data_IF_305204372271
#
_entry.id   IF_305204372271
#
_cell.length_a   1.000
_cell.length_b   1.000
_cell.length_c   1.000
_cell.angle_alpha   90.00
_cell.angle_beta   90.00
_cell.angle_gamma   90.00
#
_symmetry.space_group_name_H-M   'P 1'
#
loop_
_entity.id
_entity.type
_entity.pdbx_description
1 polymer ?
#
# COMPACT_ATOMS: atom_id res chain seq x y z
N UNK A 1 -13.95 11.97 -37.02
CA UNK A 1 -14.53 10.92 -36.68
C UNK A 1 -15.93 11.76 -36.91
N UNK A 2 -16.59 12.63 -35.93
CA UNK A 2 -17.90 13.39 -36.14
C UNK A 2 -17.29 14.51 -37.08
N UNK A 3 -16.35 15.21 -37.09
CA UNK A 3 -16.06 16.42 -37.74
C UNK A 3 -16.10 15.93 -39.27
N UNK A 4 -15.30 15.11 -39.74
CA UNK A 4 -15.16 14.27 -40.82
C UNK A 4 -16.28 13.86 -41.54
N UNK A 5 -17.19 13.76 -40.71
CA UNK A 5 -18.85 12.94 -41.57
C UNK A 5 -19.69 14.74 -42.03
N UNK A 6 -19.20 15.65 -41.13
CA UNK A 6 -19.65 16.83 -41.70
C UNK A 6 -18.47 17.68 -42.60
N UNK A 7 -17.60 16.66 -42.91
CA UNK A 7 -16.61 17.61 -44.09
C UNK A 7 -15.80 18.31 -43.69
N UNK A 8 -15.81 18.04 -42.33
CA UNK A 8 -14.30 19.21 -41.50
C UNK A 8 -13.32 18.69 -41.29
N UNK A 9 -12.00 18.48 -41.88
CA UNK A 9 -11.52 18.46 -41.53
C UNK A 9 -10.06 18.98 -41.13
N UNK A 10 -9.03 17.99 -39.98
CA UNK A 10 -8.57 19.11 -38.91
C UNK A 10 -6.82 19.62 -39.56
N UNK A 11 -6.31 18.19 -40.19
CA UNK A 11 -5.05 18.37 -41.14
C UNK A 11 -4.77 18.89 -42.32
N UNK A 12 -6.07 18.18 -43.04
CA UNK A 12 -6.13 18.25 -45.11
C UNK A 12 -4.64 17.79 -45.12
N UNK A 13 -4.64 16.67 -44.63
CA UNK A 13 -2.91 16.29 -45.02
C UNK A 13 -3.43 14.74 -45.99
N UNK A 14 -2.23 14.88 -47.02
CA UNK A 14 -2.81 13.68 -47.63
C UNK A 14 -1.85 13.18 -47.85
N UNK A 15 -1.64 11.76 -47.51
CA UNK A 15 -0.36 10.27 -47.23
C UNK A 15 0.31 10.14 -48.21
N UNK A 16 1.89 9.81 -48.57
CA UNK A 16 2.28 9.08 -49.60
C UNK A 16 1.73 7.45 -49.31
N UNK A 17 1.55 6.74 -47.93
CA UNK A 17 1.46 5.46 -47.74
C UNK A 17 0.63 5.23 -47.85
N UNK A 18 0.25 3.72 -48.58
CA UNK A 18 -0.79 3.19 -48.83
C UNK A 18 -0.94 2.29 -47.52
N UNK A 19 -0.03 1.64 -46.64
CA UNK A 19 -0.83 0.97 -45.71
C UNK A 19 0.25 1.57 -44.51
N UNK A 20 -0.34 1.01 -43.20
CA UNK A 20 0.28 0.90 -42.00
C UNK A 20 0.22 0.01 -40.60
N UNK A 21 0.99 -0.17 -40.75
CA UNK A 21 0.37 -2.09 -39.71
C UNK A 21 -0.10 -2.91 -40.07
N UNK A 22 -0.24 -3.20 -41.71
CA UNK A 22 -1.06 -4.19 -42.53
C UNK A 22 -2.66 -4.03 -42.69
N UNK A 23 -2.99 -2.49 -42.28
CA UNK A 23 -3.91 -1.60 -42.27
C UNK A 23 -3.85 -0.72 -43.61
N UNK A 24 -4.72 -0.55 -44.53
CA UNK A 24 -5.20 -0.36 -45.59
C UNK A 24 -5.36 1.09 -45.78
N UNK A 25 -4.62 2.10 -46.42
CA UNK A 25 -5.40 3.30 -46.06
C UNK A 25 -6.48 3.91 -47.04
N UNK A 26 -7.88 3.98 -47.31
CA UNK A 26 -8.53 3.65 -47.80
C UNK A 26 -8.86 5.48 -48.03
N UNK A 27 -8.91 6.25 -47.21
CA UNK A 27 -8.86 7.90 -47.37
C UNK A 27 -7.66 8.46 -46.58
N UNK A 28 -6.89 8.90 -47.39
CA UNK A 28 -5.71 9.53 -46.56
C UNK A 28 -6.12 10.74 -45.59
N UNK A 29 -6.81 11.30 -46.05
CA UNK A 29 -7.27 12.92 -45.30
C UNK A 29 -7.92 12.46 -44.08
N UNK A 30 -9.18 11.70 -44.41
CA UNK A 30 -9.68 11.11 -42.54
C UNK A 30 -8.74 10.44 -41.73
N UNK A 31 -7.80 9.52 -42.21
CA UNK A 31 -6.59 8.63 -41.38
C UNK A 31 -5.81 9.64 -40.91
N UNK A 32 -5.09 10.76 -42.01
CA UNK A 32 -4.42 11.79 -40.79
C UNK A 32 -5.26 11.98 -39.88
N UNK A 33 -6.29 12.55 -39.45
CA UNK A 33 -7.04 12.89 -38.46
C UNK A 33 -7.18 12.33 -37.48
N UNK A 34 -7.52 10.89 -37.93
CA UNK A 34 -7.63 9.53 -37.15
C UNK A 34 -6.27 9.66 -36.37
N UNK A 35 -5.06 9.52 -37.25
CA UNK A 35 -3.40 9.36 -36.62
C UNK A 35 -3.12 10.80 -35.45
N UNK A 36 -3.87 12.02 -35.94
CA UNK A 36 -3.47 12.95 -35.15
C UNK A 36 -4.23 12.98 -33.65
N UNK A 37 -5.41 12.64 -34.01
CA UNK A 37 -6.24 12.65 -32.27
C UNK A 37 -5.87 11.46 -31.47
N UNK A 38 -5.40 10.48 -32.38
CA UNK A 38 -4.91 9.39 -31.64
C UNK A 38 -3.56 9.81 -30.69
N UNK A 39 -2.60 10.20 -31.42
CA UNK A 39 -1.43 10.31 -30.86
C UNK A 39 -1.59 11.56 -29.71
N UNK A 40 -2.58 12.51 -29.96
CA UNK A 40 -2.75 13.90 -29.02
C UNK A 40 -3.85 13.31 -27.33
N UNK A 41 -4.77 11.95 -28.26
CA UNK A 41 -5.59 11.36 -26.74
C UNK A 41 -4.56 10.98 -26.06
N UNK A 42 -3.39 9.83 -26.34
CA UNK A 42 -2.65 9.43 -25.81
C UNK A 42 -1.92 9.97 -24.40
N UNK A 43 -1.25 10.93 -24.97
CA UNK A 43 -0.50 11.72 -23.99
C UNK A 43 -1.14 11.53 -22.62
N UNK A 44 -2.40 12.70 -22.25
CA UNK A 44 -2.78 12.59 -20.80
C UNK A 44 -3.58 11.15 -20.41
N UNK A 45 -3.54 10.35 -21.31
CA UNK A 45 -3.55 8.81 -20.43
C UNK A 45 -2.20 8.22 -20.19
N UNK A 46 -0.93 8.83 -20.84
CA UNK A 46 0.56 8.53 -20.60
C UNK A 46 0.90 8.73 -19.31
N UNK A 47 0.67 10.44 -19.39
CA UNK A 47 0.52 11.11 -18.22
C UNK A 47 0.45 11.01 -16.77
N UNK A 48 -1.13 10.29 -17.15
CA UNK A 48 -2.00 10.05 -15.72
C UNK A 48 -1.28 8.71 -15.36
N UNK A 49 -0.74 7.31 -15.92
CA UNK A 49 -0.57 6.41 -15.99
C UNK A 49 1.00 6.19 -15.09
N UNK A 50 2.36 7.54 -16.29
CA UNK A 50 3.52 7.64 -15.66
C UNK A 50 3.18 8.25 -14.35
N UNK A 51 2.27 9.39 -13.83
CA UNK A 51 2.46 9.64 -12.53
C UNK A 51 1.56 8.91 -10.99
N UNK A 52 0.29 7.76 -12.06
CA UNK A 52 0.42 6.88 -11.00
C UNK A 52 1.38 5.96 -10.75
N UNK A 53 1.78 5.64 -11.68
CA UNK A 53 3.10 4.58 -11.13
C UNK A 53 4.07 4.98 -10.29
N UNK A 54 4.92 6.16 -10.68
CA UNK A 54 5.36 6.66 -10.00
C UNK A 54 4.83 7.25 -8.98
N UNK A 55 4.03 7.34 -8.03
CA UNK A 55 3.55 7.81 -7.16
C UNK A 55 3.15 6.28 -6.19
N UNK A 56 2.50 5.20 -6.58
CA UNK A 56 1.99 4.34 -6.37
C UNK A 56 3.25 2.84 -5.53
N UNK A 57 4.34 3.11 -7.02
CA UNK A 57 5.26 2.18 -6.64
C UNK A 57 5.84 2.11 -5.57
N UNK A 58 6.79 3.47 -5.37
CA UNK A 58 7.43 3.71 -4.24
C UNK A 58 6.61 3.80 -2.67
N UNK A 59 5.50 3.81 -2.86
CA UNK A 59 5.05 3.65 -1.19
C UNK A 59 4.23 2.34 -1.33
N UNK A 60 3.90 1.26 -1.94
CA UNK A 60 3.60 -0.10 -2.02
C UNK A 60 4.40 -1.16 -1.25
N UNK A 61 3.26 -1.41 -0.22
CA UNK A 61 4.05 -2.64 0.93
C UNK A 61 3.77 -4.24 -0.14
N UNK A 62 3.12 -4.52 -1.06
CA UNK A 62 3.24 -5.63 -1.91
C UNK A 62 3.89 -5.91 -2.90
N UNK A 63 4.83 -5.10 -3.52
CA UNK A 63 5.97 -5.51 -4.33
C UNK A 63 6.96 -5.07 -3.76
N UNK A 64 7.29 -6.47 -3.64
CA UNK A 64 8.96 -7.14 -3.07
C UNK A 64 9.88 -6.58 -4.00
N UNK A 65 10.22 -6.47 -5.38
CA UNK A 65 11.36 -5.86 -5.80
C UNK A 65 10.83 -4.88 -6.91
N UNK A 66 10.75 -3.62 -6.27
CA UNK A 66 10.42 -2.38 -6.09
C UNK A 66 11.31 -2.11 -8.13
N UNK A 67 12.71 -1.91 -7.94
CA UNK A 67 13.41 -1.36 -8.76
C UNK A 67 13.30 -1.93 -10.22
N UNK A 68 12.97 -3.28 -10.08
CA UNK A 68 12.95 -4.52 -11.41
C UNK A 68 11.44 -3.99 -11.82
N UNK A 69 10.07 -3.38 -10.84
CA UNK A 69 8.81 -3.37 -11.17
C UNK A 69 8.93 -2.08 -12.28
N UNK A 70 9.82 -0.87 -11.62
CA UNK A 70 9.67 0.50 -12.10
C UNK A 70 10.60 0.31 -13.57
N UNK A 71 12.01 -0.14 -13.39
CA UNK A 71 12.36 -0.64 -14.68
C UNK A 71 11.58 -1.55 -15.97
N UNK A 72 10.92 -2.30 -15.59
CA UNK A 72 9.59 -2.91 -16.14
C UNK A 72 8.69 -1.75 -17.01
N UNK A 73 8.01 -1.24 -15.95
CA UNK A 73 7.30 -0.16 -16.18
C UNK A 73 7.28 0.69 -17.22
N UNK A 74 8.74 1.53 -16.73
CA UNK A 74 9.50 2.90 -17.66
C UNK A 74 9.77 2.39 -18.86
N UNK A 75 10.42 1.04 -18.86
CA UNK A 75 10.47 0.70 -20.04
C UNK A 75 9.50 0.37 -21.58
N UNK A 76 8.47 -0.64 -20.77
CA UNK A 76 7.53 -0.58 -21.71
C UNK A 76 6.46 0.76 -21.97
N UNK A 77 6.33 1.68 -20.88
CA UNK A 77 5.93 3.15 -21.08
C UNK A 77 7.13 3.51 -22.96
N UNK A 78 8.35 3.54 -22.41
CA UNK A 78 9.45 4.12 -23.10
C UNK A 78 9.38 3.44 -24.56
N UNK A 79 8.52 2.36 -24.94
CA UNK A 79 8.62 1.59 -26.21
C UNK A 79 7.52 1.80 -26.69
N UNK A 80 6.52 2.22 -25.90
CA UNK A 80 5.31 2.25 -26.50
C UNK A 80 4.96 4.15 -26.97
N UNK A 81 6.15 4.74 -26.39
CA UNK A 81 6.21 6.34 -26.95
C UNK A 81 6.76 6.36 -27.65
N UNK A 82 8.08 5.83 -27.95
CA UNK A 82 8.92 5.53 -29.39
C UNK A 82 8.29 4.65 -30.15
N UNK A 83 7.11 3.83 -30.41
CA UNK A 83 6.21 3.16 -31.37
C UNK A 83 5.62 4.16 -32.09
N UNK A 84 4.97 4.90 -31.32
CA UNK A 84 3.84 5.94 -31.68
C UNK A 84 5.23 7.47 -32.39
N UNK A 85 6.03 7.84 -31.83
CA UNK A 85 7.17 8.48 -32.44
C UNK A 85 7.42 7.97 -33.87
N UNK A 86 7.95 7.08 -34.03
CA UNK A 86 8.05 6.03 -35.16
C UNK A 86 7.38 6.60 -35.92
N UNK A 87 5.83 5.79 -35.62
CA UNK A 87 4.96 6.16 -36.79
C UNK A 87 4.37 6.96 -36.79
N UNK A 88 4.22 8.06 -35.94
CA UNK A 88 4.14 9.69 -36.71
C UNK A 88 5.16 10.09 -37.82
N UNK A 89 6.32 9.77 -37.75
CA UNK A 89 7.03 9.96 -38.47
C UNK A 89 7.29 9.92 -39.57
N UNK A 90 7.03 8.43 -39.69
CA UNK A 90 6.80 7.53 -40.77
C UNK A 90 5.45 8.03 -42.03
N UNK A 91 4.48 8.30 -41.13
CA UNK A 91 3.00 8.53 -41.53
C UNK A 91 2.95 9.97 -42.36
N UNK A 92 3.88 11.53 -41.68
CA UNK A 92 3.64 12.31 -42.16
C UNK A 92 5.24 12.71 -42.87
N UNK A 93 6.03 11.38 -43.70
CA UNK A 93 6.82 11.32 -44.48
C UNK A 93 8.09 12.10 -44.44
N UNK A 94 8.33 12.49 -42.78
CA UNK A 94 9.60 13.13 -41.77
C UNK A 94 10.90 12.31 -42.37
N UNK A 95 10.02 10.78 -42.78
CA UNK A 95 11.79 10.23 -42.83
C UNK A 95 12.15 9.97 -44.33
N UNK A 96 13.18 9.50 -44.67
CA UNK A 96 13.47 9.94 -46.09
C UNK A 96 12.41 8.32 -47.01
N UNK A 97 11.89 8.54 -48.01
CA UNK A 97 11.23 7.37 -48.35
C UNK A 97 12.03 5.96 -49.05
N UNK A 98 13.23 6.37 -48.91
CA UNK A 98 14.43 5.18 -49.52
C UNK A 98 14.13 4.02 -48.82
N UNK A 99 13.70 4.23 -47.15
CA UNK A 99 14.10 3.57 -46.08
C UNK A 99 12.44 3.26 -45.68
N UNK A 100 11.39 3.84 -46.43
CA UNK A 100 9.71 3.21 -46.37
C UNK A 100 9.20 1.79 -45.80
N UNK A 101 10.17 0.92 -46.67
CA UNK A 101 10.08 -0.88 -46.24
C UNK A 101 10.92 -1.22 -45.24
N UNK A 102 11.76 -0.28 -44.30
CA UNK A 102 12.85 -1.13 -43.48
C UNK A 102 12.24 -0.03 -42.28
N UNK A 103 11.49 1.07 -42.31
CA UNK A 103 10.77 1.71 -41.17
C UNK A 103 9.55 0.81 -40.59
N UNK A 104 8.81 0.06 -41.92
CA UNK A 104 7.50 -0.28 -41.75
C UNK A 104 7.67 -1.62 -40.89
N UNK A 105 8.73 -2.05 -41.12
CA UNK A 105 9.19 -3.68 -40.85
C UNK A 105 9.68 -3.11 -39.22
N UNK A 106 10.34 -1.95 -38.98
CA UNK A 106 10.44 -2.20 -37.62
C UNK A 106 9.28 -0.97 -36.43
N UNK A 107 8.20 -1.01 -37.26
CA UNK A 107 7.36 -0.11 -36.45
C UNK A 107 6.60 -1.56 -36.34
N UNK A 108 6.38 -2.89 -37.09
CA UNK A 108 5.89 -4.51 -37.05
C UNK A 108 6.38 -4.85 -36.10
N UNK A 109 7.83 -4.86 -35.75
CA UNK A 109 8.36 -5.54 -34.60
C UNK A 109 8.12 -4.79 -33.38
N UNK A 110 8.50 -3.42 -33.57
CA UNK A 110 7.84 -2.92 -32.07
C UNK A 110 6.98 -3.36 -31.38
N UNK A 111 5.77 -3.30 -32.50
CA UNK A 111 4.53 -3.66 -31.84
C UNK A 111 4.18 -4.69 -31.60
N UNK A 112 5.09 -5.80 -32.29
CA UNK A 112 5.32 -7.49 -31.83
C UNK A 112 6.00 -7.58 -30.79
N UNK A 113 7.04 -6.94 -30.30
CA UNK A 113 7.82 -6.34 -28.86
C UNK A 113 6.61 -5.97 -28.14
N UNK A 114 6.40 -5.28 -28.37
CA UNK A 114 5.57 -4.31 -26.88
C UNK A 114 4.30 -4.81 -26.50
N UNK A 115 3.78 -6.43 -27.29
CA UNK A 115 2.69 -7.22 -26.86
C UNK A 115 3.26 -8.42 -25.79
N UNK A 116 4.77 -8.85 -26.69
CA UNK A 116 4.98 -9.84 -25.73
C UNK A 116 5.92 -9.60 -24.73
N UNK A 117 6.30 -7.81 -24.59
CA UNK A 117 6.72 -7.43 -23.28
C UNK A 117 5.34 -7.14 -22.04
N UNK A 118 4.13 -6.99 -22.79
CA UNK A 118 2.92 -7.09 -21.78
C UNK A 118 2.71 -8.06 -21.41
N UNK A 119 2.84 -9.14 -22.45
CA UNK A 119 2.15 -10.56 -22.18
C UNK A 119 3.38 -11.36 -21.18
N UNK A 120 4.90 -11.08 -20.88
CA UNK A 120 5.48 -11.54 -20.46
C UNK A 120 5.47 -11.00 -18.85
N UNK A 121 4.60 -10.02 -18.63
CA UNK A 121 4.30 -10.24 -17.07
C UNK A 121 3.04 -9.70 -16.72
N UNK A 122 2.00 -10.25 -16.84
CA UNK A 122 0.84 -10.32 -16.73
C UNK A 122 0.37 -9.79 -15.01
N UNK A 123 1.08 -10.12 -14.44
CA UNK A 123 1.12 -9.92 -12.53
C UNK A 123 0.87 -7.82 -12.78
N UNK A 124 1.63 -7.56 -13.67
CA UNK A 124 1.75 -6.22 -13.83
C UNK A 124 -0.03 -5.35 -13.30
N UNK A 125 -1.12 -5.77 -14.17
CA UNK A 125 -2.34 -5.97 -13.73
C UNK A 125 -2.83 -6.46 -12.20
N UNK A 126 -2.41 -7.04 -11.41
CA UNK A 126 -2.41 -6.99 -10.50
C UNK A 126 -2.20 -5.90 -9.54
N UNK A 127 -0.84 -5.48 -10.22
CA UNK A 127 0.32 -3.77 -9.20
C UNK A 127 -0.79 -3.14 -9.40
N UNK A 128 -1.65 -2.95 -10.78
CA UNK A 128 -2.52 -1.92 -11.13
C UNK A 128 -3.23 -0.94 -10.24
N UNK A 129 -3.32 0.29 -9.32
CA UNK A 129 -3.87 0.44 -8.47
C UNK A 129 -5.47 0.51 -8.66
N UNK A 130 -5.96 -0.67 -8.12
CA UNK A 130 -7.06 -0.71 -8.02
C UNK A 130 -7.53 0.35 -6.41
N UNK A 131 -6.66 1.07 -5.58
CA UNK A 131 -6.57 1.17 -4.13
C UNK A 131 -6.04 2.40 -4.00
N UNK A 132 -7.03 3.54 -4.03
CA UNK A 132 -6.51 5.01 -3.73
C UNK A 132 -7.79 5.77 -2.94
N UNK A 133 -8.93 5.05 -3.50
CA UNK A 133 -10.31 5.61 -2.08
C UNK A 133 -9.71 4.82 -1.45
N UNK A 134 -9.63 3.42 -1.27
CA UNK A 134 -9.80 2.06 -0.66
C UNK A 134 -8.92 2.76 0.89
N UNK A 135 -7.83 3.24 0.53
CA UNK A 135 -6.57 3.12 1.35
C UNK A 135 -7.02 4.43 2.41
N UNK A 136 -6.98 5.13 1.51
CA UNK A 136 -7.21 6.88 2.34
C UNK A 136 -8.53 6.26 3.11
N UNK A 137 -9.55 6.03 3.16
CA UNK A 137 -10.72 5.41 3.70
C UNK A 137 -10.35 4.26 4.84
N UNK A 138 -9.63 3.35 4.30
CA UNK A 138 -9.37 2.35 5.99
C UNK A 138 -8.58 2.72 6.40
N UNK A 139 -7.14 3.83 6.28
CA UNK A 139 -6.22 4.59 7.43
C UNK A 139 -7.07 5.38 8.26
N UNK A 140 -8.53 6.57 7.80
CA UNK A 140 -9.44 7.23 8.65
C UNK A 140 -9.99 6.75 9.41
N UNK A 141 -10.89 4.93 9.20
CA UNK A 141 -11.64 3.82 9.48
C UNK A 141 -10.76 3.24 10.92
N UNK A 142 -9.44 2.80 10.23
CA UNK A 142 -8.43 2.51 11.31
C UNK A 142 -7.92 3.45 12.47
N UNK A 143 -7.75 4.76 12.55
CA UNK A 143 -7.61 5.85 13.43
C UNK A 143 -8.64 5.63 14.28
N UNK A 144 -10.12 6.01 13.80
CA UNK A 144 -11.15 6.21 14.49
C UNK A 144 -11.37 4.67 15.13
N UNK A 145 -11.07 3.66 14.69
CA UNK A 145 -11.96 2.32 15.44
C UNK A 145 -10.53 2.39 16.80
N UNK A 146 -9.23 2.85 16.28
CA UNK A 146 -8.59 2.32 17.59
C UNK A 146 -8.62 3.42 18.47
N UNK A 147 -8.78 4.88 17.95
CA UNK A 147 -9.02 5.74 19.31
C UNK A 147 -10.51 5.18 20.30
N UNK A 148 -11.61 4.63 19.52
CA UNK A 148 -12.10 3.71 20.90
C UNK A 148 -12.31 2.75 21.56
N UNK A 149 -11.24 2.08 20.79
CA UNK A 149 -10.48 0.51 21.45
C UNK A 149 -9.24 1.51 22.45
N UNK A 150 -8.63 2.24 22.64
CA UNK A 150 -8.06 3.04 23.44
C UNK A 150 -8.59 3.77 24.37
N UNK A 151 -9.95 4.23 23.85
CA UNK A 151 -10.61 4.80 25.25
C UNK A 151 -10.98 3.84 26.41
N UNK A 152 -12.00 2.87 25.61
CA UNK A 152 -12.08 1.56 26.73
C UNK A 152 -11.16 0.96 27.62
N UNK A 153 -9.83 0.68 26.74
CA UNK A 153 -9.22 0.43 27.75
C UNK A 153 -8.22 1.44 28.74
N UNK A 154 -7.76 2.58 28.41
CA UNK A 154 -7.75 3.68 29.11
C UNK A 154 -8.16 4.04 30.02
N UNK A 155 -9.46 4.49 29.58
CA UNK A 155 -10.75 5.38 30.83
C UNK A 155 -11.44 4.17 31.54
N UNK A 156 -11.94 3.16 30.52
CA UNK A 156 -12.91 2.03 31.38
C UNK A 156 -12.18 0.92 32.28
N UNK A 157 -10.63 0.98 31.85
CA UNK A 157 -9.88 -0.21 32.39
C UNK A 157 -10.49 -1.27 31.89
N UNK A 158 -10.81 -1.68 30.52
CA UNK A 158 -10.99 -3.13 30.34
C UNK A 158 -10.23 -4.41 30.73
N UNK A 159 -8.93 -3.71 30.04
CA UNK A 159 -8.07 -4.89 30.30
C UNK A 159 -7.60 -5.53 31.85
N UNK A 160 -8.29 -4.95 32.76
CA UNK A 160 -8.52 -5.97 33.93
C UNK A 160 -9.74 -6.62 34.36
N UNK A 161 -10.84 -6.96 32.88
CA UNK A 161 -11.65 -7.94 33.21
C UNK A 161 -10.43 -9.21 33.06
N UNK A 162 -10.97 -10.55 33.44
CA UNK A 162 -9.79 -11.51 33.59
C UNK A 162 -9.97 -12.45 32.05
N UNK A 163 -11.09 -12.24 31.44
CA UNK A 163 -11.24 -13.09 30.45
C UNK A 163 -12.02 -12.15 29.00
N UNK A 164 -11.33 -10.81 28.89
CA UNK A 164 -11.56 -10.32 28.13
C UNK A 164 -11.28 -10.59 26.27
N UNK A 165 -12.23 -10.75 25.58
CA UNK A 165 -12.42 -11.32 24.37
C UNK A 165 -12.36 -10.25 23.36
N UNK A 166 -11.72 -10.60 22.30
CA UNK A 166 -11.89 -9.66 21.29
C UNK A 166 -13.93 -9.34 20.59
N UNK A 167 -14.67 -10.62 20.66
CA UNK A 167 -15.80 -10.49 20.35
C UNK A 167 -16.50 -9.25 21.73
N UNK A 168 -16.05 -9.22 22.53
CA UNK A 168 -16.60 -8.18 23.89
C UNK A 168 -16.29 -6.72 23.19
N UNK A 169 -14.68 -6.55 22.93
CA UNK A 169 -14.31 -5.25 22.45
C UNK A 169 -15.10 -4.77 21.17
N UNK A 170 -15.69 -5.94 20.77
CA UNK A 170 -16.12 -5.49 19.31
C UNK A 170 -17.65 -5.39 19.46
N UNK A 171 -18.39 -6.11 20.42
CA UNK A 171 -19.85 -5.64 20.43
C UNK A 171 -19.95 -3.97 21.41
N UNK A 172 -19.01 -3.83 22.21
CA UNK A 172 -19.02 -2.69 23.09
C UNK A 172 -18.98 -1.81 21.91
N UNK A 173 -17.81 -1.65 20.67
CA UNK A 173 -17.74 -0.62 19.87
C UNK A 173 -18.42 -0.73 18.84
N UNK A 174 -19.88 -1.27 18.97
CA UNK A 174 -20.34 -1.70 17.61
C UNK A 174 -19.51 -1.64 16.49
N UNK A 175 -19.01 -2.68 15.79
CA UNK A 175 -17.89 -2.95 14.70
C UNK A 175 -17.75 -4.12 14.59
N UNK A 176 -16.71 -4.50 13.49
CA UNK A 176 -16.26 -6.19 13.27
C UNK A 176 -15.14 -6.51 14.02
N UNK A 177 -14.58 -7.66 14.35
CA UNK A 177 -13.36 -8.37 14.83
C UNK A 177 -11.99 -8.18 14.34
N UNK A 178 -12.34 -7.98 12.26
CA UNK A 178 -11.15 -7.78 11.56
C UNK A 178 -10.59 -6.52 11.75
N UNK A 179 -11.91 -5.22 11.92
CA UNK A 179 -11.35 -3.94 11.61
C UNK A 179 -11.17 -3.40 13.32
N UNK A 180 -10.93 -4.63 14.35
CA UNK A 180 -10.78 -3.82 15.44
C UNK A 180 -9.01 -4.80 15.50
N UNK A 181 -8.69 -5.76 14.96
CA UNK A 181 -7.23 -6.44 14.85
C UNK A 181 -6.61 -5.96 13.96
N UNK A 182 -7.25 -4.87 12.77
CA UNK A 182 -6.77 -4.14 12.09
C UNK A 182 -6.27 -3.41 12.60
N UNK A 183 -7.16 -2.10 13.17
CA UNK A 183 -6.77 -1.17 13.97
C UNK A 183 -5.97 -1.18 15.16
N UNK A 184 -5.96 -2.29 16.10
CA UNK A 184 -4.69 -2.24 16.83
C UNK A 184 -3.40 -2.86 16.50
N UNK A 185 -3.14 -3.38 15.42
CA UNK A 185 -1.96 -3.87 14.60
C UNK A 185 -1.60 -2.45 14.14
N UNK A 186 -1.83 -1.85 13.31
CA UNK A 186 -1.40 -0.94 12.33
C UNK A 186 -1.33 0.22 13.29
N UNK A 187 -1.69 0.66 14.39
CA UNK A 187 -1.58 1.91 15.33
C UNK A 187 -0.55 1.26 16.35
N UNK A 188 0.05 -0.21 16.77
CA UNK A 188 0.25 -0.24 17.94
C UNK A 188 1.26 -1.29 18.00
N UNK A 189 1.79 -2.39 16.34
CA UNK A 189 2.30 -3.31 15.75
C UNK A 189 2.08 -4.34 16.93
N UNK A 190 1.10 -4.52 17.86
CA UNK A 190 0.52 -5.86 18.50
C UNK A 190 -0.51 -6.69 18.27
N UNK A 191 -0.22 -7.97 18.10
CA UNK A 191 -2.18 -8.15 18.02
C UNK A 191 -2.56 -7.97 19.42
N UNK A 192 -3.80 -8.64 19.53
CA UNK A 192 -5.16 -8.14 20.28
C UNK A 192 -4.75 -8.56 21.65
N UNK A 193 -4.35 -9.71 22.10
CA UNK A 193 -3.51 -10.34 23.01
C UNK A 193 -2.41 -9.68 23.52
N UNK A 194 -1.19 -9.47 22.78
CA UNK A 194 -0.06 -8.45 23.21
C UNK A 194 -0.69 -7.19 23.62
N UNK A 195 -1.43 -6.46 22.77
CA UNK A 195 -2.27 -5.15 23.09
C UNK A 195 -3.07 -5.36 24.52
N UNK A 196 -3.67 -6.11 25.07
CA UNK A 196 -4.39 -6.05 25.90
C UNK A 196 -3.55 -6.74 27.13
N UNK A 197 -2.48 -7.02 26.78
CA UNK A 197 -1.24 -7.54 28.03
C UNK A 197 -0.56 -6.57 28.21
N UNK A 198 0.02 -5.59 27.29
CA UNK A 198 0.71 -4.67 27.58
C UNK A 198 0.49 -3.44 28.19
N UNK A 199 -1.54 -3.10 27.98
CA UNK A 199 -1.53 -2.69 29.59
C UNK A 199 -1.82 -3.07 31.18
N UNK A 200 -1.90 -4.16 30.70
CA UNK A 200 -1.99 -5.30 32.34
C UNK A 200 -0.70 -5.19 32.97
N UNK A 201 0.34 -5.42 31.89
CA UNK A 201 1.53 -5.12 32.24
C UNK A 201 2.04 -3.68 32.67
N UNK A 202 2.19 -2.59 32.04
CA UNK A 202 1.56 -1.45 33.14
C UNK A 202 0.89 -1.07 33.81
N UNK A 203 0.22 -1.56 34.28
CA UNK A 203 -0.85 -1.44 35.61
C UNK A 203 0.34 -2.51 36.46
N UNK A 204 0.71 -3.21 36.00
CA UNK A 204 1.55 -3.99 37.17
C UNK A 204 2.61 -3.68 37.82
N UNK A 205 3.36 -2.07 36.99
CA UNK A 205 4.68 -1.69 36.96
C UNK A 205 4.20 -0.49 38.15
N UNK A 206 2.94 -0.02 37.74
CA UNK A 206 2.21 1.40 38.93
C UNK A 206 1.95 0.39 39.94
N UNK A 207 1.75 -0.41 39.99
CA UNK A 207 1.44 -1.62 41.58
C UNK A 207 2.64 -1.04 42.03
N UNK A 208 3.79 -1.52 41.55
CA UNK A 208 4.67 -2.46 42.26
C UNK A 208 5.41 -1.02 42.76
N UNK A 209 5.27 0.66 41.61
CA UNK A 209 5.61 1.92 41.92
C UNK A 209 5.29 2.46 42.98
N UNK A 210 4.11 2.01 43.29
CA UNK A 210 3.17 2.47 44.67
C UNK A 210 3.57 1.70 45.78
N UNK A 211 4.23 0.36 46.18
CA UNK A 211 4.72 0.00 47.20
C UNK A 211 3.82 -1.30 47.23
N UNK A 212 2.73 -1.85 46.33
CA UNK A 212 1.93 -2.65 46.69
C UNK A 212 3.03 -4.00 46.76
N UNK A 213 3.93 -4.60 46.43
CA UNK A 213 4.42 -5.71 46.95
C UNK A 213 5.49 -5.78 47.96
N UNK A 214 4.87 -4.84 49.26
CA UNK A 214 5.82 -4.65 50.26
C UNK A 214 4.38 -5.46 51.38
N UNK A 215 3.39 -4.94 50.77
CA UNK A 215 1.92 -5.34 51.79
C UNK A 215 1.57 -6.97 50.92
N UNK A 216 1.60 -7.41 49.62
CA UNK A 216 1.57 -8.45 48.61
C UNK A 216 2.23 -8.88 48.24
N UNK A 217 1.55 -9.80 47.44
CA UNK A 217 2.74 -10.70 47.13
C UNK A 217 2.64 -11.12 45.32
N UNK A 218 3.31 -11.38 44.42
CA UNK A 218 3.49 -11.62 42.71
C UNK A 218 2.47 -12.52 42.19
N UNK A 219 1.75 -13.19 43.09
CA UNK A 219 0.54 -13.60 42.60
C UNK A 219 -0.31 -12.78 42.87
N UNK A 220 -1.00 -11.98 43.68
CA UNK A 220 -1.86 -11.39 43.98
C UNK A 220 -1.66 -9.98 42.73
N UNK A 221 -0.31 -9.49 42.72
CA UNK A 221 -0.22 -8.56 41.72
C UNK A 221 -0.43 -9.15 40.08
N UNK A 222 -0.01 -10.03 39.70
CA UNK A 222 -1.01 -10.80 39.09
C UNK A 222 -2.82 -10.55 38.47
N UNK A 223 -3.45 -11.53 39.55
CA UNK A 223 -4.83 -10.86 39.39
C UNK A 223 -5.18 -9.48 39.73
N UNK A 224 -4.49 -8.66 40.30
CA UNK A 224 -4.81 -7.18 40.29
C UNK A 224 -4.41 -6.49 38.75
N UNK A 225 -3.41 -6.79 38.54
CA UNK A 225 -3.45 -6.71 36.94
C UNK A 225 -4.34 -7.38 35.70
N UNK A 226 -5.00 -8.14 36.34
CA UNK A 226 -6.01 -8.60 35.38
C UNK A 226 -5.93 -9.97 34.63
N UNK A 227 -4.72 -10.76 34.96
CA UNK A 227 -4.59 -11.66 34.38
C UNK A 227 -5.02 -12.88 34.80
N UNK A 228 -5.51 -13.43 33.92
CA UNK A 228 -6.27 -14.95 34.13
C UNK A 228 -5.45 -16.68 35.04
N UNK A 229 -4.23 -16.05 34.83
CA UNK A 229 -2.92 -17.00 35.21
C UNK A 229 -1.96 -16.80 35.40
N UNK A 230 -1.02 -16.85 36.41
CA UNK A 230 0.39 -16.44 36.84
C UNK A 230 1.67 -16.61 35.95
N UNK A 231 1.49 -17.64 35.42
CA UNK A 231 2.34 -18.32 34.18
C UNK A 231 2.15 -16.95 32.92
N UNK A 232 0.71 -17.15 32.45
CA UNK A 232 0.61 -15.86 31.25
C UNK A 232 1.10 -14.56 31.56
N UNK A 233 1.16 -14.25 33.40
CA UNK A 233 1.95 -12.86 33.25
C UNK A 233 2.96 -13.14 33.91
N UNK A 234 3.68 -13.90 34.07
CA UNK A 234 4.89 -14.42 33.80
C UNK A 234 6.06 -14.31 32.23
N UNK A 235 5.17 -14.43 31.22
CA UNK A 235 5.48 -14.60 30.22
C UNK A 235 5.46 -13.64 28.89
N UNK A 236 4.33 -12.82 29.71
CA UNK A 236 4.07 -11.45 29.25
C UNK A 236 4.84 -10.38 29.74
N UNK A 237 5.10 -10.53 31.37
CA UNK A 237 6.26 -9.34 31.67
C UNK A 237 7.41 -9.75 31.52
N UNK A 238 7.79 -11.03 31.24
CA UNK A 238 9.23 -11.21 30.62
C UNK A 238 9.24 -10.38 29.10
N UNK A 239 7.95 -10.53 28.01
CA UNK A 239 7.92 -10.31 26.93
C UNK A 239 8.26 -8.76 26.60
N UNK A 240 7.85 -7.99 27.58
CA UNK A 240 7.58 -6.41 27.39
C UNK A 240 8.41 -5.89 27.92
N UNK A 241 9.18 -6.09 29.12
CA UNK A 241 10.04 -5.85 29.95
C UNK A 241 11.57 -5.89 29.61
N UNK A 242 11.90 -7.55 29.24
CA UNK A 242 12.82 -8.29 29.01
C UNK A 242 13.34 -9.28 30.33
N UNK A 243 13.05 -8.85 31.32
CA UNK A 243 13.10 -9.31 32.60
C UNK A 243 11.86 -10.35 33.21
N UNK A 244 11.99 -11.01 34.10
CA UNK A 244 10.77 -11.93 34.93
C UNK A 244 10.39 -10.38 35.88
N UNK A 245 9.17 -10.66 36.23
CA UNK A 245 8.76 -9.70 37.14
C UNK A 245 9.23 -9.60 38.91
N UNK A 246 9.71 -11.24 39.23
CA UNK A 246 10.52 -11.43 40.01
C UNK A 246 12.21 -10.34 40.16
N UNK A 247 12.57 -10.58 39.08
CA UNK A 247 13.81 -10.07 38.88
C UNK A 247 13.35 -8.34 39.03
N UNK A 248 12.67 -8.01 38.50
CA UNK A 248 12.27 -6.67 38.19
C UNK A 248 12.10 -5.67 39.75
N UNK A 249 10.99 -6.75 40.05
CA UNK A 249 11.17 -6.05 41.86
C UNK A 249 12.62 -6.32 42.67
N UNK A 250 13.11 -7.11 42.66
CA UNK A 250 14.43 -7.61 43.26
C UNK A 250 15.32 -5.82 42.87
N UNK A 251 15.08 -5.63 41.62
CA UNK A 251 15.88 -4.64 41.09
C UNK A 251 15.27 -3.22 41.39
N UNK A 252 14.32 -3.00 41.86
CA UNK A 252 12.81 -1.63 42.15
C UNK A 252 13.83 -1.82 43.85
N UNK A 253 13.74 -2.77 44.44
CA UNK A 253 13.92 -2.89 45.75
C UNK A 253 15.55 -2.32 46.14
N UNK A 254 16.10 -2.76 45.56
CA UNK A 254 17.66 -2.33 45.90
C UNK A 254 18.35 -0.72 45.24
N UNK A 255 17.15 -0.13 44.51
CA UNK A 255 17.33 1.23 44.02
C UNK A 255 16.92 1.95 44.95
N UNK A 256 15.59 1.62 45.23
CA UNK A 256 15.29 2.27 46.46
C UNK A 256 15.99 2.27 47.67
N UNK A 257 16.71 1.55 48.17
CA UNK A 257 17.61 1.05 49.29
C UNK A 257 19.02 1.63 48.85
N UNK A 258 19.55 1.97 48.01
CA UNK A 258 20.72 2.96 47.82
C UNK A 258 20.43 4.04 47.69
N UNK A 259 19.10 4.97 47.43
CA UNK A 259 18.78 6.32 47.05
C UNK A 259 18.72 7.05 48.37
N UNK A 260 17.97 5.69 49.40
CA UNK A 260 17.37 6.53 51.22
C UNK A 260 19.30 6.28 52.05
N UNK A 261 20.04 5.95 51.46
CA UNK A 261 21.60 6.13 52.24
C UNK A 261 22.63 7.27 51.15
N UNK A 262 21.83 8.31 50.81
CA UNK A 262 22.78 9.52 50.51
C UNK A 262 21.39 10.77 50.74
#
# INVERSE_FOLDING_TARGET
MILNYYGIYILNYNTVKSDILLLKIDNPIFFSDKILIKSIGVIPIFVYLFRLCFKHIHFSNTIKKKRLYEIWIYGYLFILVETILITNCYYFNITNPVFDNTIALIIRINAMVSVIFFLSNPFILKYLPLIKKINIIEEKIHVDTFSRVENLFKNEKAYLKKRITIEEVVDRIGTNKKKVQKAIFANSQLNFNDFVNSYRIDRSIQLINSNYLIKKNLKSLSVESGFNSHQTFYRAFKKNKGCTPTEYWKDFRNSKISGEKT
#
